data_IF_372574822192
#
_entry.id   IF_372574822192
#
_cell.length_a   1.000
_cell.length_b   1.000
_cell.length_c   1.000
_cell.angle_alpha   90.00
_cell.angle_beta   90.00
_cell.angle_gamma   90.00
#
_symmetry.space_group_name_H-M   'P 1'
#
loop_
_entity.id
_entity.type
_entity.pdbx_description
1 polymer ?
#
# COMPACT_ATOMS: atom_id res chain seq x y z
N UNK A 1 -50.65 -11.06 32.12
CA UNK A 1 -50.86 -11.51 30.52
C UNK A 1 -49.54 -10.38 29.94
N UNK A 2 -48.34 -10.99 30.00
CA UNK A 2 -47.31 -12.14 29.78
C UNK A 2 -47.88 -12.21 28.16
N UNK A 3 -47.23 -12.14 27.20
CA UNK A 3 -47.08 -12.28 25.69
C UNK A 3 -46.00 -11.95 25.13
N UNK A 4 -45.15 -12.27 24.89
CA UNK A 4 -43.82 -12.68 23.90
C UNK A 4 -42.86 -11.80 22.99
N UNK A 5 -41.69 -11.71 23.28
CA UNK A 5 -40.61 -11.15 22.59
C UNK A 5 -40.43 -11.83 21.31
N UNK A 6 -39.31 -11.25 20.67
CA UNK A 6 -38.23 -12.00 19.84
C UNK A 6 -38.59 -12.00 18.28
N UNK A 7 -38.43 -12.24 16.87
CA UNK A 7 -36.86 -11.03 17.08
C UNK A 7 -36.48 -11.54 15.86
N UNK A 8 -36.24 -10.53 14.77
CA UNK A 8 -35.85 -10.55 13.63
C UNK A 8 -34.62 -9.28 13.36
N UNK A 9 -33.62 -8.85 14.39
CA UNK A 9 -32.63 -8.46 13.65
C UNK A 9 -32.07 -9.70 12.73
N UNK A 10 -31.94 -9.28 11.53
CA UNK A 10 -31.07 -10.26 10.60
C UNK A 10 -29.89 -9.38 10.63
N UNK A 11 -29.10 -10.15 11.29
CA UNK A 11 -27.41 -9.80 11.42
C UNK A 11 -27.16 -10.79 10.64
N UNK A 12 -26.49 -9.55 9.10
CA UNK A 12 -25.71 -10.21 8.82
C UNK A 12 -24.36 -11.07 9.38
N UNK A 13 -24.50 -12.53 9.41
CA UNK A 13 -23.48 -13.31 9.68
C UNK A 13 -21.92 -12.47 9.89
N UNK A 14 -21.27 -12.18 10.90
CA UNK A 14 -20.38 -11.78 10.74
C UNK A 14 -18.89 -12.94 10.37
N UNK A 15 -19.73 -14.03 9.96
CA UNK A 15 -18.94 -15.21 9.02
C UNK A 15 -18.66 -14.63 7.30
N UNK A 16 -19.66 -13.97 6.76
CA UNK A 16 -19.44 -13.12 5.40
C UNK A 16 -18.27 -12.53 5.04
N UNK A 17 -17.97 -11.69 6.07
CA UNK A 17 -16.68 -10.12 6.61
C UNK A 17 -15.38 -11.29 6.12
N UNK A 18 -15.68 -12.38 6.93
CA UNK A 18 -14.07 -12.54 7.18
C UNK A 18 -13.62 -13.84 6.55
N UNK A 19 -14.90 -14.07 5.30
CA UNK A 19 -14.48 -14.83 3.71
C UNK A 19 -14.28 -14.11 2.93
N UNK A 20 -14.82 -13.21 3.17
CA UNK A 20 -14.86 -12.32 1.95
C UNK A 20 -13.70 -11.39 1.54
N UNK A 21 -12.81 -10.67 2.98
CA UNK A 21 -11.46 -10.91 3.33
C UNK A 21 -10.43 -11.57 2.88
N UNK A 22 -10.04 -12.55 3.29
CA UNK A 22 -9.82 -14.31 2.99
C UNK A 22 -9.72 -14.09 1.42
N UNK A 23 -10.69 -14.19 0.57
CA UNK A 23 -10.75 -14.37 -1.03
C UNK A 23 -9.99 -13.24 -1.07
N UNK A 24 -10.29 -11.94 -0.79
CA UNK A 24 -9.36 -10.74 -1.73
C UNK A 24 -8.34 -10.84 -1.19
N UNK A 25 -7.67 -11.03 0.12
CA UNK A 25 -6.07 -11.20 0.38
C UNK A 25 -5.63 -12.39 -0.59
N UNK A 26 -5.96 -13.59 -0.44
CA UNK A 26 -5.81 -14.90 -1.38
C UNK A 26 -5.54 -14.18 -2.87
N UNK A 27 -6.46 -13.43 -3.13
CA UNK A 27 -6.67 -12.89 -4.83
C UNK A 27 -5.41 -11.77 -5.35
N UNK A 28 -5.21 -10.98 -3.97
CA UNK A 28 -4.18 -10.29 -3.93
C UNK A 28 -2.70 -10.86 -4.50
N UNK A 29 -2.38 -12.10 -2.98
CA UNK A 29 -1.45 -12.72 -3.06
C UNK A 29 -0.90 -13.24 -4.70
N UNK A 30 -2.36 -13.92 -5.26
CA UNK A 30 -2.14 -14.39 -6.47
C UNK A 30 -1.43 -14.08 -7.50
N UNK A 31 -2.21 -12.65 -7.49
CA UNK A 31 -1.63 -11.40 -8.33
C UNK A 31 -0.51 -11.12 -7.88
N UNK A 32 0.17 -10.97 -6.92
CA UNK A 32 1.58 -10.43 -6.64
C UNK A 32 2.48 -12.31 -7.15
N UNK A 33 1.94 -13.17 -6.96
CA UNK A 33 2.49 -14.14 -7.79
C UNK A 33 2.74 -14.33 -9.19
N UNK A 34 1.49 -13.92 -9.68
CA UNK A 34 1.17 -14.00 -11.16
C UNK A 34 2.55 -12.47 -11.88
N UNK A 35 2.17 -11.34 -10.96
CA UNK A 35 3.35 -10.73 -11.32
C UNK A 35 4.81 -10.59 -11.65
N UNK A 36 5.32 -11.73 -10.48
CA UNK A 36 6.27 -11.65 -9.82
C UNK A 36 7.26 -12.80 -11.66
N UNK A 37 5.78 -14.13 -11.47
CA UNK A 37 6.30 -14.93 -12.59
C UNK A 37 6.61 -14.28 -13.94
N UNK A 38 5.55 -13.41 -15.12
CA UNK A 38 5.66 -13.21 -15.47
C UNK A 38 6.98 -11.98 -15.70
N UNK A 39 7.21 -11.46 -14.59
CA UNK A 39 8.45 -10.35 -14.78
C UNK A 39 9.83 -11.36 -14.89
N UNK A 40 9.94 -12.43 -14.17
CA UNK A 40 10.62 -13.08 -13.94
C UNK A 40 11.36 -14.09 -15.30
N UNK A 41 10.18 -14.77 -15.84
CA UNK A 41 10.20 -15.53 -17.08
C UNK A 41 10.43 -14.28 -17.96
N UNK A 42 9.76 -13.35 -18.18
CA UNK A 42 10.26 -12.67 -19.52
C UNK A 42 11.95 -11.41 -19.44
N UNK A 43 12.39 -11.86 -18.26
CA UNK A 43 14.16 -11.80 -18.20
C UNK A 43 14.53 -12.54 -18.03
N UNK A 44 14.14 -13.94 -17.76
CA UNK A 44 15.13 -15.25 -17.53
C UNK A 44 15.31 -15.75 -19.23
N UNK A 45 14.43 -15.58 -19.97
CA UNK A 45 13.98 -16.11 -21.37
C UNK A 45 14.38 -14.89 -21.82
N UNK A 46 14.92 -13.83 -21.67
CA UNK A 46 14.81 -12.74 -22.71
C UNK A 46 16.33 -12.79 -24.05
N UNK A 47 17.06 -13.57 -23.47
CA UNK A 47 18.13 -14.00 -24.53
C UNK A 47 17.65 -15.70 -25.84
N UNK A 48 16.97 -15.93 -25.08
CA UNK A 48 16.54 -16.80 -25.69
C UNK A 48 15.09 -16.76 -27.15
N UNK A 49 15.10 -15.30 -27.05
CA UNK A 49 13.96 -14.51 -27.91
C UNK A 49 14.60 -14.64 -29.83
N UNK A 50 14.53 -15.29 -30.49
CA UNK A 50 14.40 -15.65 -31.59
C UNK A 50 13.44 -14.66 -32.23
N UNK A 51 14.00 -14.06 -33.32
CA UNK A 51 13.30 -12.78 -34.29
C UNK A 51 13.18 -13.39 -35.73
N UNK A 52 12.15 -13.67 -36.55
CA UNK A 52 11.84 -14.07 -37.58
C UNK A 52 11.36 -12.72 -38.51
N UNK A 53 12.66 -12.33 -39.11
CA UNK A 53 12.38 -11.36 -39.92
C UNK A 53 11.76 -11.46 -41.84
N UNK A 54 10.68 -10.99 -42.12
CA UNK A 54 10.24 -11.39 -43.57
C UNK A 54 10.70 -10.83 -44.64
N UNK A 55 12.04 -9.67 -44.57
CA UNK A 55 12.46 -8.73 -45.43
C UNK A 55 11.81 -7.88 -45.79
N UNK A 56 10.59 -7.64 -45.15
CA UNK A 56 9.95 -6.49 -45.21
C UNK A 56 10.03 -5.03 -44.41
N UNK A 57 11.20 -5.48 -43.45
CA UNK A 57 11.11 -4.57 -42.27
C UNK A 57 10.34 -5.10 -41.38
N UNK A 58 9.65 -6.25 -40.79
CA UNK A 58 8.65 -6.61 -40.09
C UNK A 58 9.72 -7.95 -39.42
N UNK A 59 9.61 -7.43 -38.28
CA UNK A 59 9.68 -8.86 -37.30
C UNK A 59 9.17 -9.24 -36.20
N UNK A 60 8.99 -10.96 -36.00
CA UNK A 60 8.21 -11.07 -35.38
C UNK A 60 8.46 -12.03 -34.46
N UNK A 61 8.21 -12.48 -32.95
CA UNK A 61 8.52 -14.19 -32.39
C UNK A 61 7.26 -14.25 -31.64
N UNK A 62 7.10 -15.44 -31.87
CA UNK A 62 6.67 -16.45 -31.17
C UNK A 62 6.86 -16.49 -29.46
N UNK A 63 8.02 -15.98 -28.92
CA UNK A 63 8.45 -16.23 -27.54
C UNK A 63 7.32 -15.14 -26.83
N UNK A 64 7.35 -15.46 -25.85
CA UNK A 64 6.09 -14.95 -24.83
C UNK A 64 6.95 -13.60 -24.03
N UNK A 65 8.42 -13.94 -23.75
CA UNK A 65 9.54 -12.82 -23.21
C UNK A 65 9.39 -11.52 -24.17
N UNK A 66 9.50 -11.61 -25.43
CA UNK A 66 8.82 -10.25 -26.40
C UNK A 66 7.92 -9.66 -25.51
N UNK A 67 6.76 -9.72 -25.18
CA UNK A 67 5.59 -9.84 -25.01
C UNK A 67 5.18 -9.21 -23.68
N UNK A 68 6.30 -10.17 -22.56
CA UNK A 68 6.13 -10.17 -21.04
C UNK A 68 6.80 -8.82 -20.28
N UNK A 69 7.07 -7.99 -20.59
CA UNK A 69 7.11 -6.84 -20.53
C UNK A 69 5.97 -5.84 -20.47
N UNK A 70 4.96 -6.16 -21.14
CA UNK A 70 3.64 -5.57 -20.80
C UNK A 70 2.57 -5.98 -20.52
N UNK A 71 2.70 -7.77 -20.65
CA UNK A 71 1.78 -8.21 -19.74
C UNK A 71 2.39 -8.26 -18.07
N UNK A 72 3.63 -7.74 -17.65
CA UNK A 72 4.11 -7.70 -16.62
C UNK A 72 3.45 -6.21 -16.18
N UNK A 73 3.83 -5.49 -16.75
CA UNK A 73 2.69 -3.49 -16.43
C UNK A 73 1.32 -3.76 -16.10
N UNK A 74 0.43 -4.75 -17.26
CA UNK A 74 -0.80 -5.07 -16.78
C UNK A 74 -1.12 -5.53 -16.04
N UNK A 75 -0.49 -6.73 -15.17
CA UNK A 75 -0.67 -7.44 -13.83
C UNK A 75 -0.42 -6.48 -12.87
N UNK A 76 0.40 -5.64 -12.83
CA UNK A 76 0.83 -4.91 -11.73
C UNK A 76 -0.08 -3.83 -11.98
N UNK A 77 -0.66 -3.24 -12.96
CA UNK A 77 -1.69 -2.24 -12.46
C UNK A 77 -3.24 -3.11 -12.33
N UNK A 78 -3.22 -3.79 -12.45
CA UNK A 78 -4.09 -5.15 -11.75
C UNK A 78 -3.78 -4.96 -9.98
N UNK A 79 -2.45 -5.69 -9.75
CA UNK A 79 -2.08 -5.67 -8.44
C UNK A 79 -2.88 -4.24 -7.81
N UNK A 80 -2.20 -3.12 -8.60
CA UNK A 80 -2.48 -1.95 -8.13
C UNK A 80 -3.82 -1.53 -7.26
N UNK A 81 -4.84 -1.91 -8.38
CA UNK A 81 -6.29 -1.41 -8.20
C UNK A 81 -6.63 -2.17 -7.02
N UNK A 82 -6.30 -4.14 -6.93
CA UNK A 82 -7.05 -4.51 -6.13
C UNK A 82 -5.95 -4.50 -4.94
N UNK A 83 -4.53 -4.11 -4.50
CA UNK A 83 -4.37 -3.82 -3.63
C UNK A 83 -4.23 -2.67 -2.51
N UNK A 84 -4.64 -1.43 -3.53
CA UNK A 84 -5.34 -0.15 -3.08
C UNK A 84 -5.56 0.26 -1.87
N UNK A 85 -6.35 -0.62 -1.60
CA UNK A 85 -7.56 -0.82 -0.14
C UNK A 85 -6.90 -1.13 0.84
N UNK A 86 -5.67 -2.14 0.73
CA UNK A 86 -4.65 -2.12 1.94
C UNK A 86 -3.85 -1.43 2.23
N UNK A 87 -2.78 -1.17 1.14
CA UNK A 87 -1.49 -0.77 1.00
C UNK A 87 -1.73 0.89 0.82
N UNK A 88 -2.77 1.38 0.57
CA UNK A 88 -2.66 2.78 0.84
C UNK A 88 -1.80 3.01 -0.62
N UNK A 89 -0.93 4.13 0.14
CA UNK A 89 0.47 4.94 0.01
C UNK A 89 1.33 4.18 -0.56
N UNK A 90 1.49 2.85 -0.11
CA UNK A 90 2.92 2.25 -0.36
C UNK A 90 2.30 1.40 -1.34
N UNK A 91 1.29 0.77 -1.52
CA UNK A 91 1.00 0.03 -3.37
C UNK A 91 2.21 0.80 -3.98
N UNK A 92 2.24 2.21 -4.89
CA UNK A 92 3.15 2.06 -5.87
C UNK A 92 4.08 1.23 -5.67
N UNK A 93 5.25 2.13 -4.49
CA UNK A 93 6.23 1.89 -4.05
C UNK A 93 6.48 -0.22 -4.32
N UNK A 94 5.63 -1.28 -3.42
CA UNK A 94 5.52 -2.36 -3.31
C UNK A 94 5.49 -2.73 -4.57
N UNK A 95 4.51 -2.13 -5.62
CA UNK A 95 4.65 -2.65 -7.11
C UNK A 95 6.07 -2.88 -7.66
N UNK A 96 6.59 -1.83 -7.73
CA UNK A 96 7.91 -1.10 -8.49
C UNK A 96 8.75 -2.11 -8.05
N UNK A 97 9.17 -2.41 -6.63
CA UNK A 97 10.39 -3.18 -5.77
C UNK A 97 9.61 -4.46 -6.01
N UNK A 98 8.09 -4.92 -6.45
CA UNK A 98 8.55 -6.42 -6.77
C UNK A 98 8.46 -6.57 -8.18
N UNK A 99 8.26 -5.63 -8.87
CA UNK A 99 8.94 -6.10 -10.67
C UNK A 99 10.03 -5.70 -10.54
N UNK A 100 10.58 -5.34 -10.04
CA UNK A 100 12.59 -4.86 -10.28
C UNK A 100 12.50 -5.86 -9.83
N UNK A 101 12.61 -6.57 -8.65
CA UNK A 101 13.11 -7.95 -7.96
C UNK A 101 13.05 -8.75 -9.01
N UNK A 102 11.63 -9.35 -9.14
CA UNK A 102 11.58 -10.39 -10.03
C UNK A 102 12.17 -10.30 -11.31
N UNK A 103 12.47 -9.58 -12.15
CA UNK A 103 13.29 -8.97 -13.24
C UNK A 103 14.41 -9.37 -12.93
N UNK A 104 15.11 -8.66 -11.43
CA UNK A 104 16.58 -9.05 -10.95
C UNK A 104 16.77 -10.65 -10.76
N UNK A 105 15.89 -10.93 -10.23
CA UNK A 105 15.94 -12.65 -9.83
C UNK A 105 16.20 -13.57 -11.59
N UNK A 106 15.11 -12.90 -12.25
CA UNK A 106 15.55 -13.98 -13.74
C UNK A 106 16.71 -13.55 -14.36
N UNK A 107 17.51 -12.10 -13.87
CA UNK A 107 18.37 -11.95 -14.80
C UNK A 107 19.89 -12.65 -13.62
N UNK A 108 19.85 -13.21 -12.81
CA UNK A 108 20.47 -13.59 -12.01
C UNK A 108 20.18 -15.11 -12.21
N UNK A 109 19.59 -16.11 -12.35
CA UNK A 109 19.31 -17.25 -12.64
C UNK A 109 19.57 -17.44 -14.19
N UNK A 110 19.44 -16.62 -15.11
CA UNK A 110 19.94 -16.49 -16.74
C UNK A 110 21.63 -16.99 -16.62
N UNK A 111 22.57 -15.51 -15.60
CA UNK A 111 23.36 -15.72 -15.20
C UNK A 111 23.86 -17.21 -14.52
N UNK A 112 23.59 -17.93 -13.88
CA UNK A 112 23.83 -18.94 -13.29
C UNK A 112 23.61 -20.24 -13.96
N UNK A 113 22.54 -20.26 -14.43
CA UNK A 113 21.92 -21.30 -15.95
C UNK A 113 23.29 -21.06 -17.05
N UNK A 114 23.90 -20.07 -17.20
CA UNK A 114 24.57 -19.95 -18.51
C UNK A 114 24.00 -19.30 -19.71
N UNK A 115 22.54 -19.22 -19.65
CA UNK A 115 22.06 -18.34 -20.37
C UNK A 115 22.79 -17.30 -21.06
N UNK A 116 23.03 -16.35 -20.11
CA UNK A 116 23.67 -15.43 -20.42
C UNK A 116 25.23 -15.10 -19.88
N UNK A 117 25.77 -14.10 -20.85
CA UNK A 117 27.14 -13.82 -20.10
C UNK A 117 27.13 -12.66 -19.60
N UNK A 118 28.08 -11.83 -18.36
CA UNK A 118 27.89 -10.97 -18.09
C UNK A 118 28.59 -9.66 -19.12
N UNK A 119 28.99 -10.26 -20.37
CA UNK A 119 29.21 -9.27 -21.44
C UNK A 119 28.43 -9.09 -22.85
N UNK A 120 27.13 -9.93 -22.13
CA UNK A 120 26.14 -9.93 -23.32
C UNK A 120 25.48 -8.20 -23.00
N UNK A 121 25.38 -7.89 -24.39
CA UNK A 121 24.23 -6.41 -24.19
C UNK A 121 22.95 -6.87 -24.38
N UNK A 122 21.74 -6.39 -23.94
CA UNK A 122 20.30 -6.53 -24.18
C UNK A 122 19.99 -5.01 -23.55
N UNK A 123 18.61 -5.13 -25.03
CA UNK A 123 17.69 -3.91 -24.90
C UNK A 123 16.55 -4.44 -24.27
N UNK A 124 16.44 -3.78 -22.91
CA UNK A 124 14.68 -4.28 -22.93
C UNK A 124 13.95 -3.32 -22.72
N UNK A 125 12.83 -3.37 -23.98
CA UNK A 125 12.23 -2.48 -24.17
C UNK A 125 10.53 -2.22 -23.78
N UNK A 126 11.00 -1.78 -22.44
CA UNK A 126 9.75 -1.18 -21.79
C UNK A 126 9.48 -0.05 -21.79
N UNK A 127 10.44 1.37 -22.49
CA UNK A 127 10.21 2.43 -22.68
C UNK A 127 11.19 3.21 -23.80
N UNK A 128 12.23 2.82 -23.38
CA UNK A 128 13.47 3.35 -24.71
C UNK A 128 14.57 2.75 -24.79
N UNK A 129 14.19 2.18 -25.93
CA UNK A 129 15.72 1.26 -26.48
C UNK A 129 17.03 1.03 -26.05
N UNK A 130 17.40 1.13 -24.98
CA UNK A 130 18.77 1.23 -24.34
C UNK A 130 19.21 -0.02 -24.34
N UNK A 131 20.35 -0.15 -24.84
CA UNK A 131 21.39 -1.61 -25.06
C UNK A 131 22.32 -1.02 -23.71
N UNK A 132 22.08 -2.22 -22.91
CA UNK A 132 23.00 -2.12 -21.52
C UNK A 132 23.52 -3.69 -21.23
N UNK A 133 24.89 -3.31 -20.67
CA UNK A 133 24.94 -4.79 -20.58
C UNK A 133 24.24 -5.53 -19.15
N UNK A 134 24.50 -6.55 -19.25
CA UNK A 134 23.75 -6.99 -18.19
C UNK A 134 24.56 -6.61 -16.44
N UNK A 135 25.12 -6.38 -16.01
CA UNK A 135 26.05 -6.11 -15.05
C UNK A 135 24.93 -4.58 -14.51
N UNK A 136 24.83 -3.50 -15.89
CA UNK A 136 24.51 -2.60 -15.53
C UNK A 136 22.88 -2.41 -15.61
N UNK A 137 22.41 -3.80 -16.05
CA UNK A 137 20.48 -3.95 -15.80
C UNK A 137 20.87 -4.31 -14.68
N UNK A 138 21.38 -5.39 -13.66
CA UNK A 138 21.15 -5.17 -12.37
C UNK A 138 21.45 -4.54 -11.60
N UNK A 139 22.19 -3.48 -11.70
CA UNK A 139 22.78 -2.97 -10.58
C UNK A 139 21.49 -1.73 -10.52
N UNK A 140 20.88 -1.49 -12.25
CA UNK A 140 19.78 -0.30 -12.43
C UNK A 140 18.75 -1.04 -11.42
N UNK A 141 18.47 -2.39 -11.99
CA UNK A 141 17.06 -2.68 -10.87
C UNK A 141 17.29 -3.38 -9.10
N UNK A 142 19.08 -2.77 -8.57
CA UNK A 142 18.96 -3.47 -7.29
C UNK A 142 18.56 -1.69 -6.64
N UNK A 143 19.12 -0.74 -7.60
CA UNK A 143 18.59 0.69 -7.60
C UNK A 143 17.49 0.96 -6.98
N UNK A 144 16.45 0.64 -8.24
CA UNK A 144 15.00 0.42 -8.30
C UNK A 144 14.19 -0.03 -6.94
N UNK A 145 15.10 -1.24 -7.22
CA UNK A 145 14.43 -1.96 -5.64
C UNK A 145 14.38 -1.32 -4.32
N UNK A 146 15.53 -0.85 -4.30
CA UNK A 146 15.99 -0.28 -2.76
C UNK A 146 15.00 0.95 -2.81
N UNK A 147 14.93 2.00 -3.97
CA UNK A 147 14.01 2.99 -3.81
C UNK A 147 12.66 2.78 -3.92
N UNK A 148 12.29 2.03 -4.22
CA UNK A 148 10.62 2.21 -4.49
C UNK A 148 10.24 1.02 -3.17
N UNK A 149 11.34 0.31 -2.46
CA UNK A 149 10.67 -0.58 -1.35
C UNK A 149 10.92 0.72 -0.06
N UNK A 150 11.98 1.82 0.11
CA UNK A 150 12.10 2.86 0.73
C UNK A 150 10.84 3.73 0.22
N UNK A 151 10.47 4.36 -0.62
CA UNK A 151 9.33 4.51 -0.86
C UNK A 151 7.65 4.01 -0.49
N UNK A 152 7.97 2.71 -0.36
CA UNK A 152 6.67 1.67 0.02
C UNK A 152 6.90 1.75 1.52
N UNK A 153 7.91 1.90 2.03
CA UNK A 153 8.25 2.09 3.78
C UNK A 153 7.60 3.46 4.08
N UNK A 154 7.97 4.18 3.46
CA UNK A 154 7.59 6.15 3.95
C UNK A 154 6.20 6.01 3.69
N UNK A 155 5.14 5.31 2.91
CA UNK A 155 3.82 4.96 1.80
C UNK A 155 3.55 4.89 3.49
N UNK A 156 4.10 3.48 4.20
CA UNK A 156 3.43 2.98 5.03
C UNK A 156 3.20 3.19 6.47
N UNK A 157 4.11 4.11 6.89
CA UNK A 157 5.04 4.73 7.34
C UNK A 157 3.77 5.71 7.66
N UNK A 158 3.96 6.85 6.87
CA UNK A 158 2.74 8.05 6.39
C UNK A 158 1.49 7.87 6.61
N UNK A 159 0.61 6.37 6.36
CA UNK A 159 -0.17 5.81 6.50
C UNK A 159 -0.84 5.62 7.99
N UNK A 160 0.59 4.88 8.53
CA UNK A 160 0.26 4.64 9.46
C UNK A 160 0.28 5.18 10.85
N UNK A 161 0.72 6.54 10.02
CA UNK A 161 1.20 7.75 11.70
C UNK A 161 -0.39 8.74 11.53
N UNK A 162 -1.14 8.40 10.46
CA UNK A 162 -2.35 8.72 10.24
C UNK A 162 -3.81 8.22 11.36
N UNK A 163 -3.26 6.75 11.44
CA UNK A 163 -4.04 5.99 12.38
C UNK A 163 -3.61 5.55 13.72
N UNK A 164 -4.66 5.84 14.52
CA UNK A 164 -4.66 5.80 16.02
C UNK A 164 -3.61 4.93 16.48
N UNK A 165 -3.99 3.64 16.03
CA UNK A 165 -3.31 2.34 16.55
C UNK A 165 -1.98 2.03 16.40
N UNK A 166 -1.14 3.15 15.91
CA UNK A 166 0.08 3.13 15.86
C UNK A 166 0.42 4.07 16.96
N UNK A 167 -0.54 5.09 17.84
CA UNK A 167 -0.05 6.25 18.48
C UNK A 167 0.12 5.18 19.92
N UNK A 168 -1.61 4.49 19.59
CA UNK A 168 -1.58 3.43 20.77
C UNK A 168 -0.46 2.28 21.09
N UNK A 169 -0.03 1.69 20.32
CA UNK A 169 0.56 0.02 20.32
C UNK A 169 2.03 0.69 20.15
N UNK A 170 2.58 1.79 19.76
CA UNK A 170 4.22 1.74 19.49
C UNK A 170 4.67 3.37 20.49
N UNK A 171 3.87 4.18 20.89
CA UNK A 171 4.57 5.24 21.63
C UNK A 171 3.88 5.59 23.25
N UNK A 172 3.34 4.35 23.27
CA UNK A 172 2.67 4.50 25.16
C UNK A 172 1.45 5.41 25.33
N UNK A 173 0.76 5.92 24.22
CA UNK A 173 -0.66 6.87 24.31
C UNK A 173 -1.48 6.45 24.27
N UNK A 174 -2.44 7.07 25.46
CA UNK A 174 -3.39 6.82 25.68
C UNK A 174 -4.69 7.24 24.50
N UNK A 175 -5.69 6.68 24.43
CA UNK A 175 -6.73 6.58 23.60
C UNK A 175 -7.89 6.82 24.46
N UNK A 176 -8.69 8.08 24.51
CA UNK A 176 -10.06 8.30 25.00
C UNK A 176 -10.66 8.85 24.20
N UNK A 177 -12.30 8.59 23.84
CA UNK A 177 -13.16 9.97 23.41
C UNK A 177 -13.06 10.82 23.96
N UNK A 178 -13.60 11.99 22.54
CA UNK A 178 -13.29 13.34 22.95
C UNK A 178 -14.38 13.90 21.96
N UNK A 179 -14.55 15.23 21.90
CA UNK A 179 -15.43 16.05 21.21
C UNK A 179 -14.77 17.40 20.96
N UNK A 180 -15.25 17.51 19.55
CA UNK A 180 -14.50 19.02 19.25
C UNK A 180 -15.43 20.16 19.14
N UNK A 181 -14.79 21.00 20.03
CA UNK A 181 -15.85 22.57 20.18
C UNK A 181 -15.00 23.72 19.70
N UNK A 182 -14.96 24.72 19.19
CA UNK A 182 -14.71 26.01 18.88
C UNK A 182 -14.48 26.18 17.21
N UNK A 183 -14.68 25.29 16.34
CA UNK A 183 -13.89 25.29 15.39
C UNK A 183 -13.36 26.76 14.68
N UNK A 184 -12.95 26.59 14.05
CA UNK A 184 -11.58 28.24 13.65
C UNK A 184 -11.20 28.16 12.01
N UNK A 185 -11.85 28.06 11.16
CA UNK A 185 -10.70 27.81 9.71
C UNK A 185 -9.67 28.71 9.51
N UNK A 186 -8.35 27.68 9.51
CA UNK A 186 -7.49 28.00 8.65
C UNK A 186 -7.05 27.91 7.34
N UNK A 187 -7.95 27.53 6.81
CA UNK A 187 -7.77 27.31 5.13
C UNK A 187 -9.30 26.53 4.57
N UNK A 188 -8.80 25.81 3.40
CA UNK A 188 -10.24 25.08 2.70
C UNK A 188 -9.93 23.83 3.50
N UNK A 189 -9.03 22.68 3.93
CA UNK A 189 -9.18 21.59 3.89
C UNK A 189 -8.74 21.67 6.03
N UNK A 190 -8.63 22.64 6.33
CA UNK A 190 -7.94 22.36 7.74
C UNK A 190 -8.44 23.69 8.62
N UNK A 191 -8.72 23.36 9.89
CA UNK A 191 -8.53 24.33 11.20
C UNK A 191 -8.31 24.34 12.29
N UNK A 192 -8.67 25.12 13.61
CA UNK A 192 -8.23 24.72 14.93
C UNK A 192 -9.93 24.62 15.26
N UNK A 193 -9.59 23.52 16.74
CA UNK A 193 -11.00 23.07 17.67
C UNK A 193 -10.01 22.67 18.89
N UNK A 194 -10.85 23.04 19.78
CA UNK A 194 -10.61 22.50 21.20
C UNK A 194 -11.23 21.13 21.17
N UNK A 195 -10.17 20.30 21.63
CA UNK A 195 -10.24 18.88 21.98
C UNK A 195 -10.64 18.56 22.95
N UNK A 196 -12.25 18.20 23.54
CA UNK A 196 -12.34 17.82 24.74
C UNK A 196 -12.13 16.60 25.49
N UNK A 197 -11.90 16.14 26.24
CA UNK A 197 -11.72 14.71 26.16
C UNK A 197 -11.50 14.35 28.11
N UNK A 198 -11.87 12.96 28.46
CA UNK A 198 -11.76 13.13 29.67
C UNK A 198 -10.33 11.93 29.32
N UNK A 199 -9.42 12.16 30.64
CA UNK A 199 -8.61 11.30 30.89
C UNK A 199 -8.73 10.06 31.57
N UNK A 200 -7.57 8.58 31.51
CA UNK A 200 -7.80 7.73 31.96
C UNK A 200 -8.17 7.88 33.98
N UNK A 201 -8.16 8.84 34.37
CA UNK A 201 -8.31 9.22 35.75
C UNK A 201 -9.80 9.90 35.93
N UNK A 202 -10.54 10.14 34.33
CA UNK A 202 -11.36 10.87 34.63
C UNK A 202 -11.26 12.73 35.46
N UNK A 203 -9.85 12.87 34.61
CA UNK A 203 -9.89 14.63 34.71
C UNK A 203 -10.32 15.09 33.19
N UNK A 204 -10.50 16.14 32.93
CA UNK A 204 -11.37 16.68 31.52
C UNK A 204 -10.24 17.52 31.27
N UNK A 205 -9.87 17.13 30.29
CA UNK A 205 -8.74 18.13 29.25
C UNK A 205 -9.94 18.94 28.28
N UNK A 206 -8.85 20.02 27.95
CA UNK A 206 -9.41 20.91 26.88
C UNK A 206 -8.05 21.49 25.87
N UNK A 207 -7.73 20.61 25.25
CA UNK A 207 -6.62 21.36 24.37
C UNK A 207 -6.38 21.38 22.99
N UNK A 208 -6.28 22.63 22.11
CA UNK A 208 -6.16 23.22 20.85
C UNK A 208 -5.35 22.04 20.10
N UNK A 209 -6.36 21.83 18.87
CA UNK A 209 -5.74 20.79 17.85
C UNK A 209 -5.93 21.36 16.79
N UNK A 210 -5.17 20.94 15.78
CA UNK A 210 -5.97 21.19 14.14
C UNK A 210 -6.06 19.82 13.36
N UNK A 211 -7.47 19.71 13.29
CA UNK A 211 -8.20 19.06 12.31
C UNK A 211 -8.77 19.33 10.89
N UNK A 212 -8.73 18.58 10.32
CA UNK A 212 -9.66 18.35 8.91
C UNK A 212 -10.81 18.74 9.10
N UNK A 213 -11.18 19.46 8.28
CA UNK A 213 -12.70 19.71 7.91
C UNK A 213 -13.85 18.53 8.43
N UNK A 214 -13.44 17.75 7.62
CA UNK A 214 -14.13 16.20 7.76
C UNK A 214 -14.43 15.56 9.28
N UNK A 215 -13.53 16.20 10.28
CA UNK A 215 -13.41 15.75 11.59
C UNK A 215 -14.75 16.46 12.37
N UNK A 216 -15.84 17.64 11.91
CA UNK A 216 -16.58 17.59 12.06
C UNK A 216 -17.90 16.69 11.85
N UNK A 217 -18.13 16.46 11.20
CA UNK A 217 -18.93 15.61 10.73
C UNK A 217 -19.18 14.27 11.50
N UNK A 218 -18.27 14.26 12.65
CA UNK A 218 -18.27 12.72 13.49
C UNK A 218 -18.73 13.56 14.71
N UNK A 219 -19.77 12.70 15.22
CA UNK A 219 -20.38 12.73 16.37
C UNK A 219 -18.55 12.58 17.36
N UNK A 220 -18.21 11.53 17.47
CA UNK A 220 -16.77 11.22 18.28
C UNK A 220 -15.39 11.02 17.59
N UNK A 221 -14.84 11.93 18.32
CA UNK A 221 -13.25 11.63 17.91
C UNK A 221 -12.32 11.02 18.96
N UNK A 222 -11.46 10.32 18.53
CA UNK A 222 -10.46 10.27 19.28
C UNK A 222 -9.40 10.95 20.00
N UNK A 223 -9.58 11.44 21.23
CA UNK A 223 -8.03 11.94 21.67
C UNK A 223 -6.91 11.17 22.32
N UNK A 224 -6.04 11.13 21.18
CA UNK A 224 -4.76 10.29 21.44
C UNK A 224 -3.54 11.36 22.09
N UNK A 225 -3.55 11.03 22.99
CA UNK A 225 -2.74 12.12 24.17
C UNK A 225 -1.46 11.23 25.11
N UNK A 226 -0.58 11.55 25.61
CA UNK A 226 0.38 11.67 26.31
C UNK A 226 0.15 11.35 27.97
N UNK A 227 -0.08 10.24 28.34
CA UNK A 227 -1.01 9.98 29.53
C UNK A 227 0.19 10.63 31.22
N UNK A 228 1.61 10.85 30.36
CA UNK A 228 2.46 11.63 31.97
C UNK A 228 1.80 13.03 31.46
N UNK A 229 1.50 13.54 30.37
CA UNK A 229 1.31 15.08 30.29
C UNK A 229 -0.23 15.37 29.27
N UNK A 230 -1.29 14.64 29.53
CA UNK A 230 -2.61 14.74 28.75
C UNK A 230 -2.89 16.63 28.33
N UNK A 231 -2.45 17.83 28.98
CA UNK A 231 -2.89 18.80 28.32
C UNK A 231 -1.70 19.35 27.64
N UNK A 232 -0.69 18.32 27.30
CA UNK A 232 0.04 19.33 26.18
C UNK A 232 -0.34 19.40 24.92
N UNK A 233 -0.95 20.07 24.59
CA UNK A 233 -0.81 20.70 22.88
C UNK A 233 -0.07 20.31 21.87
N UNK A 234 1.28 20.17 21.52
CA UNK A 234 2.32 19.37 21.31
C UNK A 234 2.24 17.68 21.12
N UNK A 235 1.67 17.33 22.48
CA UNK A 235 1.65 15.83 22.39
C UNK A 235 0.22 15.03 22.39
N UNK A 236 -0.68 16.20 21.85
CA UNK A 236 -1.97 15.70 22.23
C UNK A 236 -2.67 15.70 20.66
N UNK A 237 -3.30 14.90 20.44
CA UNK A 237 -3.72 14.98 18.44
C UNK A 237 -4.81 14.34 18.74
N UNK A 238 -6.34 14.92 17.89
CA UNK A 238 -8.03 14.30 17.59
C UNK A 238 -6.89 13.05 16.21
N UNK A 239 -7.83 12.09 16.32
CA UNK A 239 -8.08 11.02 15.55
C UNK A 239 -9.41 10.74 15.12
N UNK A 240 -9.58 10.08 13.88
CA UNK A 240 -10.80 10.06 13.61
C UNK A 240 -11.08 8.47 13.68
N UNK A 241 -11.83 8.02 14.06
CA UNK A 241 -12.46 6.60 14.22
C UNK A 241 -12.67 5.92 12.37
N UNK A 242 -12.23 5.13 11.98
CA UNK A 242 -12.12 4.37 10.55
C UNK A 242 -13.35 4.64 10.05
N UNK A 243 -14.43 3.65 10.90
CA UNK A 243 -16.00 3.74 10.83
C UNK A 243 -16.61 3.45 12.04
N UNK A 244 -17.47 4.51 12.87
CA UNK A 244 -18.78 3.61 13.78
C UNK A 244 -19.42 2.65 12.78
N UNK A 245 -18.83 1.32 13.26
CA UNK A 245 -20.20 0.49 12.96
C UNK A 245 -21.90 0.64 13.78
N UNK A 246 -22.77 1.27 12.82
CA UNK A 246 -23.55 1.71 13.14
C UNK A 246 -24.15 0.42 14.15
N UNK A 247 -24.78 0.82 15.63
CA UNK A 247 -25.57 -0.67 15.93
C UNK A 247 -26.39 -0.93 15.04
#
# INVERSE_FOLDING_TARGET
MDGIRQGAAGGVPRRAGWYVQTLRLTACALLAWLVWQVWHLSTYEAADVVWVCDGTGSCGTDHFASVGPFAGIAAAIGLGIAAARYLHRSAPGAMVALSAWAALAGWQDALADGKVTRADTSAWFLLVPVELPVPTWLAVLRWLTAAALAGACCGAVSSLNRTAAVARFLRGRACEPGTLEGWRSLGRRHGEADLLFADERGVRHRVPVVVARRALTRETVLAVYDPARPGDAARTRAALPRKEAKP
#
